data_IF_460034299113
#
_entry.id   IF_460034299113
#
_cell.length_a   1.000
_cell.length_b   1.000
_cell.length_c   1.000
_cell.angle_alpha   90.00
_cell.angle_beta   90.00
_cell.angle_gamma   90.00
#
_symmetry.space_group_name_H-M   'P 1'
#
loop_
_entity.id
_entity.type
_entity.pdbx_description
1 polymer ?
#
# COMPACT_ATOMS: atom_id res chain seq x y z
N UNK A 1 -6.25 -5.36 -19.82
CA UNK A 1 -7.03 -7.08 -19.64
C UNK A 1 -6.55 -7.48 -18.12
N UNK A 2 -7.72 -7.52 -17.69
CA UNK A 2 -7.24 -8.20 -16.26
C UNK A 2 -7.36 -9.63 -16.16
N UNK A 3 -6.48 -10.38 -15.10
CA UNK A 3 -5.85 -11.61 -14.99
C UNK A 3 -7.16 -12.70 -15.40
N UNK A 4 -8.22 -12.38 -14.59
CA UNK A 4 -9.07 -13.20 -14.82
C UNK A 4 -9.90 -13.21 -16.31
N UNK A 5 -9.83 -12.40 -17.03
CA UNK A 5 -9.67 -12.10 -18.92
C UNK A 5 -8.99 -13.22 -19.35
N UNK A 6 -7.84 -13.88 -18.67
CA UNK A 6 -6.53 -14.40 -19.58
C UNK A 6 -6.63 -15.81 -19.57
N UNK A 7 -7.36 -16.75 -19.98
CA UNK A 7 -7.42 -18.04 -20.31
C UNK A 7 -6.17 -18.91 -21.11
N UNK A 8 -5.70 -19.62 -20.32
CA UNK A 8 -4.52 -20.51 -20.27
C UNK A 8 -4.64 -22.11 -20.09
N UNK A 9 -4.28 -22.66 -21.60
CA UNK A 9 -4.71 -23.86 -21.70
C UNK A 9 -3.84 -24.36 -21.28
N UNK A 10 -3.87 -25.51 -20.74
CA UNK A 10 -2.99 -26.74 -20.23
C UNK A 10 -2.53 -27.67 -21.04
N UNK A 11 -1.80 -27.65 -21.78
CA UNK A 11 -1.13 -29.18 -22.86
C UNK A 11 -0.80 -29.95 -22.01
N UNK A 12 -0.95 -30.96 -21.53
CA UNK A 12 0.02 -32.23 -20.86
C UNK A 12 -0.06 -33.46 -21.33
N UNK A 13 0.53 -34.97 -21.28
CA UNK A 13 0.41 -36.20 -21.15
C UNK A 13 -0.52 -36.71 -20.08
N UNK A 14 -1.03 -38.03 -20.24
CA UNK A 14 -1.63 -38.33 -18.76
C UNK A 14 -0.77 -38.68 -17.53
N UNK A 15 0.19 -38.58 -17.90
CA UNK A 15 1.30 -39.01 -16.89
C UNK A 15 1.88 -37.79 -15.95
N UNK A 16 1.64 -36.43 -16.70
CA UNK A 16 2.12 -35.08 -15.63
C UNK A 16 0.85 -34.55 -15.36
N UNK A 17 -0.56 -35.70 -15.18
CA UNK A 17 -1.48 -35.02 -14.91
C UNK A 17 -1.21 -34.28 -13.23
N UNK A 18 -0.97 -35.20 -11.74
CA UNK A 18 -0.82 -34.42 -10.98
C UNK A 18 0.09 -33.36 -10.37
N UNK A 19 1.20 -32.73 -11.28
CA UNK A 19 1.72 -31.65 -11.65
C UNK A 19 1.08 -30.57 -12.29
N UNK A 20 0.01 -31.07 -13.45
CA UNK A 20 -0.45 -29.84 -13.89
C UNK A 20 -1.96 -29.81 -13.46
N UNK A 21 -2.58 -30.41 -12.57
CA UNK A 21 -3.51 -30.04 -11.64
C UNK A 21 -2.85 -28.87 -10.59
N UNK A 22 -2.14 -29.13 -9.97
CA UNK A 22 -1.26 -28.36 -8.81
C UNK A 22 -1.33 -26.83 -9.53
N UNK A 23 -0.50 -26.89 -10.65
CA UNK A 23 -0.11 -25.74 -11.68
C UNK A 23 -1.77 -24.98 -11.85
N UNK A 24 -2.63 -25.61 -12.15
CA UNK A 24 -4.20 -25.46 -12.72
C UNK A 24 -4.79 -24.52 -11.39
N UNK A 25 -4.19 -25.25 -10.19
CA UNK A 25 -5.01 -24.65 -9.10
C UNK A 25 -4.08 -23.08 -8.30
N UNK A 26 -2.72 -23.45 -9.05
CA UNK A 26 -2.43 -22.47 -8.66
C UNK A 26 -2.41 -21.02 -9.24
N UNK A 27 -2.46 -21.11 -11.00
CA UNK A 27 -3.00 -20.00 -11.84
C UNK A 27 -4.10 -19.80 -11.11
N UNK A 28 -5.36 -20.48 -11.14
CA UNK A 28 -6.72 -19.98 -10.41
C UNK A 28 -6.25 -19.41 -9.34
N UNK A 29 -5.51 -19.84 -8.39
CA UNK A 29 -5.37 -18.50 -7.09
C UNK A 29 -5.17 -17.68 -7.16
N UNK A 30 -3.97 -17.58 -8.54
CA UNK A 30 -3.11 -16.48 -8.80
C UNK A 30 -4.34 -15.20 -9.63
N UNK A 31 -5.71 -15.71 -9.84
CA UNK A 31 -6.69 -14.90 -10.81
C UNK A 31 -7.05 -15.17 -11.75
N UNK A 32 -5.90 -16.36 -12.66
CA UNK A 32 -5.94 -16.52 -14.35
C UNK A 32 -6.88 -17.36 -14.59
N UNK A 33 -7.65 -17.56 -15.57
CA UNK A 33 -8.72 -18.74 -15.94
C UNK A 33 -8.19 -19.83 -17.11
N UNK A 34 -7.54 -20.71 -16.38
CA UNK A 34 -6.17 -21.70 -16.82
C UNK A 34 -7.95 -22.89 -17.71
N UNK A 35 -7.49 -23.31 -18.31
CA UNK A 35 -8.31 -24.56 -18.85
C UNK A 35 -7.89 -25.51 -18.85
N UNK A 36 -8.45 -27.09 -18.44
CA UNK A 36 -7.92 -28.32 -18.64
C UNK A 36 -8.54 -29.34 -19.07
N UNK A 37 -8.82 -30.29 -20.15
CA UNK A 37 -9.83 -31.19 -20.33
C UNK A 37 -10.47 -31.21 -19.76
N UNK A 38 -9.89 -32.30 -18.40
CA UNK A 38 -10.78 -32.94 -17.28
C UNK A 38 -11.30 -32.49 -16.54
N UNK A 39 -11.38 -30.81 -16.08
CA UNK A 39 -11.66 -29.93 -15.15
C UNK A 39 -12.88 -29.20 -16.03
N UNK A 40 -12.60 -28.87 -17.08
CA UNK A 40 -13.53 -27.67 -18.64
C UNK A 40 -14.14 -28.26 -19.34
N UNK A 41 -13.98 -29.88 -19.57
CA UNK A 41 -15.29 -30.42 -20.55
C UNK A 41 -16.30 -30.70 -19.99
N UNK A 42 -17.29 -30.67 -20.71
CA UNK A 42 -18.84 -30.96 -20.18
C UNK A 42 -18.82 -32.40 -20.41
N UNK A 43 -19.50 -33.33 -19.55
CA UNK A 43 -20.12 -34.93 -20.24
C UNK A 43 -20.83 -34.36 -21.40
N UNK A 44 -20.99 -35.48 -22.47
CA UNK A 44 -21.54 -35.37 -23.95
C UNK A 44 -20.61 -34.29 -24.36
N UNK A 45 -19.92 -33.56 -24.93
CA UNK A 45 -19.14 -32.92 -25.63
C UNK A 45 -17.95 -33.71 -26.17
N UNK A 46 -18.17 -33.42 -27.57
CA UNK A 46 -16.94 -34.16 -28.59
C UNK A 46 -15.44 -33.57 -27.69
N UNK A 47 -14.75 -34.02 -27.26
CA UNK A 47 -13.52 -33.61 -26.91
C UNK A 47 -12.87 -32.94 -28.49
N UNK A 48 -12.66 -33.82 -29.35
CA UNK A 48 -12.17 -33.58 -30.52
C UNK A 48 -12.56 -32.34 -31.44
N UNK A 49 -13.44 -31.68 -30.68
CA UNK A 49 -13.93 -30.99 -31.43
C UNK A 49 -13.93 -29.69 -30.48
N UNK A 50 -13.99 -29.82 -29.13
CA UNK A 50 -13.35 -28.71 -28.08
C UNK A 50 -12.34 -28.61 -27.81
N UNK A 51 -11.46 -29.01 -27.79
CA UNK A 51 -9.93 -28.57 -27.50
C UNK A 51 -9.34 -27.82 -28.84
N UNK A 52 -9.78 -27.98 -29.64
CA UNK A 52 -8.95 -27.22 -30.77
C UNK A 52 -9.76 -25.40 -30.64
N UNK A 53 -11.21 -25.83 -30.19
CA UNK A 53 -11.57 -24.50 -29.80
C UNK A 53 -11.16 -23.61 -29.03
N UNK A 54 -10.79 -24.42 -27.93
CA UNK A 54 -10.04 -24.02 -26.18
C UNK A 54 -8.75 -23.57 -26.31
N UNK A 55 -8.15 -23.89 -27.47
CA UNK A 55 -6.53 -23.04 -27.48
C UNK A 55 -7.01 -22.49 -28.99
N UNK A 56 -7.85 -22.43 -29.33
CA UNK A 56 -8.01 -20.57 -30.26
C UNK A 56 -8.41 -20.11 -29.31
N UNK A 57 -9.22 -20.24 -28.91
CA UNK A 57 -9.81 -18.77 -27.37
C UNK A 57 -9.10 -18.88 -26.42
N UNK A 58 -7.56 -19.75 -26.14
CA UNK A 58 -6.89 -19.28 -24.90
C UNK A 58 -5.45 -17.73 -25.40
N UNK A 59 -5.43 -17.53 -24.80
CA UNK A 59 -4.45 -16.37 -25.16
C UNK A 59 -3.00 -16.32 -24.75
N UNK A 60 -2.86 -17.72 -23.80
CA UNK A 60 -1.70 -18.34 -23.81
C UNK A 60 -1.75 -20.34 -23.45
N UNK A 61 -1.25 -20.64 -24.35
CA UNK A 61 -1.05 -21.84 -24.29
C UNK A 61 0.34 -22.10 -23.70
N UNK A 62 0.58 -23.19 -22.17
CA UNK A 62 1.65 -24.28 -21.58
C UNK A 62 1.52 -24.95 -22.48
N UNK A 63 2.87 -25.70 -23.10
CA UNK A 63 2.73 -26.85 -23.19
C UNK A 63 3.87 -27.53 -22.37
N UNK A 64 2.48 -28.24 -21.07
CA UNK A 64 3.35 -28.91 -20.35
C UNK A 64 4.27 -30.33 -20.45
N UNK A 65 5.70 -30.49 -20.21
CA UNK A 65 6.37 -31.54 -20.68
C UNK A 65 6.94 -31.90 -19.77
N UNK A 66 7.22 -33.43 -19.67
CA UNK A 66 7.91 -34.07 -18.77
C UNK A 66 9.21 -34.95 -19.76
N UNK A 67 10.15 -35.52 -19.39
CA UNK A 67 10.95 -36.68 -19.80
C UNK A 67 10.21 -37.78 -20.33
N UNK A 68 8.90 -37.93 -19.88
CA UNK A 68 7.96 -39.33 -20.45
C UNK A 68 7.37 -38.45 -21.53
N UNK A 69 6.97 -37.44 -21.47
CA UNK A 69 5.73 -36.90 -22.28
C UNK A 69 6.36 -36.03 -24.14
N UNK A 70 7.87 -35.78 -23.59
CA UNK A 70 8.34 -35.01 -24.47
C UNK A 70 9.09 -35.79 -25.94
N UNK A 71 8.86 -37.35 -25.91
CA UNK A 71 9.47 -38.09 -27.05
C UNK A 71 8.23 -38.61 -27.13
N UNK A 72 6.84 -38.80 -26.39
CA UNK A 72 5.77 -39.79 -27.19
C UNK A 72 4.93 -39.56 -27.92
N UNK A 73 5.01 -40.19 -28.69
CA UNK A 73 3.86 -39.90 -30.22
C UNK A 73 2.46 -40.04 -29.36
N UNK A 74 1.64 -39.06 -29.34
CA UNK A 74 0.46 -39.17 -28.98
C UNK A 74 -0.22 -37.65 -29.10
N UNK A 75 -1.55 -37.85 -28.17
CA UNK A 75 -2.27 -36.81 -28.34
C UNK A 75 -1.46 -35.31 -27.70
N UNK A 76 -1.29 -35.14 -27.21
CA UNK A 76 -0.16 -33.76 -26.88
C UNK A 76 0.40 -33.54 -28.25
N UNK A 77 1.20 -33.94 -29.11
CA UNK A 77 1.67 -33.57 -30.47
C UNK A 77 0.34 -33.07 -31.28
N UNK A 78 -0.56 -33.40 -31.10
CA UNK A 78 -2.15 -32.81 -31.70
C UNK A 78 -2.20 -31.39 -31.45
N UNK A 79 -2.39 -31.12 -29.96
CA UNK A 79 -2.75 -30.22 -29.30
C UNK A 79 -1.28 -29.19 -29.31
N UNK A 80 -0.31 -29.73 -29.43
CA UNK A 80 1.10 -28.92 -29.66
C UNK A 80 1.21 -28.38 -31.35
N UNK A 81 0.84 -29.22 -32.44
CA UNK A 81 0.74 -28.29 -33.54
C UNK A 81 -0.43 -27.75 -33.58
N UNK A 82 -1.62 -27.99 -33.52
CA UNK A 82 -2.31 -26.63 -33.07
C UNK A 82 -2.50 -25.60 -32.62
N UNK A 83 -1.75 -25.19 -31.18
CA UNK A 83 -1.42 -24.12 -31.04
C UNK A 83 -0.04 -23.26 -31.73
N UNK A 84 1.01 -24.72 -32.19
CA UNK A 84 1.89 -23.91 -33.60
C UNK A 84 1.13 -23.42 -34.48
N UNK A 85 0.33 -23.92 -34.99
CA UNK A 85 -0.74 -23.08 -36.19
C UNK A 85 -1.32 -21.90 -36.17
N UNK A 86 -1.91 -21.93 -34.74
CA UNK A 86 -2.67 -21.01 -34.19
C UNK A 86 -1.08 -19.68 -33.97
N UNK A 87 -0.38 -19.89 -33.48
CA UNK A 87 0.72 -18.93 -33.34
C UNK A 87 1.24 -18.84 -34.63
N UNK A 88 1.74 -19.18 -35.74
CA UNK A 88 1.45 -18.96 -36.59
C UNK A 88 0.70 -17.50 -37.54
N UNK A 89 -0.37 -17.68 -37.25
CA UNK A 89 -1.39 -16.42 -37.12
C UNK A 89 -1.47 -15.22 -36.65
N UNK A 90 -0.54 -15.38 -35.69
CA UNK A 90 -0.33 -13.95 -34.69
C UNK A 90 0.30 -13.41 -35.17
N UNK A 91 0.36 -12.05 -34.67
CA UNK A 91 1.67 -11.34 -34.58
C UNK A 91 2.56 -11.40 -34.12
N UNK A 92 4.07 -10.82 -34.90
CA UNK A 92 5.32 -11.62 -34.55
C UNK A 92 5.66 -10.42 -33.17
N UNK A 93 6.44 -11.29 -32.63
CA UNK A 93 6.59 -11.24 -31.06
C UNK A 93 5.25 -11.55 -29.90
N UNK A 94 4.00 -11.71 -30.32
CA UNK A 94 3.16 -12.14 -29.38
C UNK A 94 3.86 -13.47 -28.53
N UNK A 95 3.57 -13.21 -27.51
CA UNK A 95 3.91 -14.67 -26.37
C UNK A 95 2.61 -15.56 -26.14
N UNK A 96 2.24 -16.39 -27.31
CA UNK A 96 0.96 -17.34 -27.17
C UNK A 96 1.47 -18.65 -26.66
N UNK A 97 2.80 -19.22 -27.20
CA UNK A 97 3.06 -20.49 -26.74
C UNK A 97 4.44 -20.67 -25.82
N UNK A 98 4.29 -21.57 -24.83
CA UNK A 98 5.37 -20.95 -23.80
C UNK A 98 5.88 -22.56 -23.55
N UNK A 99 7.18 -23.28 -23.96
CA UNK A 99 7.35 -24.41 -23.44
C UNK A 99 7.64 -24.84 -22.48
N UNK A 100 7.06 -25.35 -21.22
CA UNK A 100 7.15 -25.42 -20.15
C UNK A 100 7.50 -26.68 -19.87
N UNK A 101 9.08 -26.73 -19.40
CA UNK A 101 9.36 -28.09 -18.38
C UNK A 101 8.99 -28.33 -16.95
N UNK A 102 8.21 -29.70 -17.10
CA UNK A 102 8.16 -29.58 -15.57
C UNK A 102 9.32 -30.15 -14.61
N UNK A 103 10.03 -31.04 -15.55
CA UNK A 103 11.21 -31.47 -14.93
C UNK A 103 12.13 -31.78 -15.84
N UNK A 104 13.50 -31.88 -15.82
CA UNK A 104 14.74 -31.87 -16.64
C UNK A 104 14.10 -32.52 -18.11
N UNK A 105 14.21 -32.22 -19.39
CA UNK A 105 13.87 -32.83 -20.54
C UNK A 105 14.11 -32.23 -21.85
N UNK A 106 14.38 -32.93 -22.53
CA UNK A 106 14.56 -32.32 -24.17
C UNK A 106 12.82 -31.79 -24.55
N UNK A 107 13.25 -30.37 -25.27
CA UNK A 107 12.16 -30.03 -25.95
C UNK A 107 11.86 -30.67 -27.22
N UNK A 108 11.11 -31.22 -27.74
CA UNK A 108 10.11 -32.17 -28.85
C UNK A 108 10.84 -31.13 -30.66
N UNK A 109 11.39 -31.98 -30.56
CA UNK A 109 11.53 -31.27 -32.68
C UNK A 109 10.00 -31.31 -32.84
N UNK A 110 9.26 -29.98 -33.25
CA UNK A 110 8.12 -29.73 -33.96
C UNK A 110 8.06 -28.91 -34.98
N UNK A 111 8.36 -28.86 -36.09
CA UNK A 111 8.55 -27.36 -37.18
C UNK A 111 6.87 -27.56 -37.53
N UNK A 112 6.62 -25.82 -37.87
CA UNK A 112 5.54 -25.79 -38.41
C UNK A 112 6.50 -25.23 -40.25
N UNK A 113 5.83 -26.17 -41.13
CA UNK A 113 6.27 -26.22 -42.40
C UNK A 113 6.57 -24.75 -42.90
N UNK A 114 4.88 -23.98 -42.50
CA UNK A 114 4.83 -22.22 -43.61
C UNK A 114 5.29 -21.46 -42.71
N UNK A 115 6.09 -21.47 -41.52
CA UNK A 115 6.93 -20.34 -40.83
C UNK A 115 7.92 -20.52 -40.83
N UNK A 116 8.77 -21.77 -40.82
CA UNK A 116 10.12 -21.95 -40.18
C UNK A 116 10.52 -21.94 -38.95
N UNK A 117 9.41 -21.77 -38.26
CA UNK A 117 9.42 -21.97 -36.99
C UNK A 117 9.70 -23.24 -36.24
N UNK A 118 10.48 -23.48 -35.28
CA UNK A 118 10.73 -24.99 -34.30
C UNK A 118 10.10 -24.61 -33.23
N UNK A 119 9.51 -25.54 -32.37
CA UNK A 119 9.53 -25.70 -30.92
C UNK A 119 10.76 -25.25 -30.00
N UNK A 120 11.70 -26.06 -30.73
CA UNK A 120 12.82 -25.89 -30.16
C UNK A 120 13.41 -24.25 -30.05
N UNK A 121 13.08 -23.02 -31.21
CA UNK A 121 13.74 -21.97 -31.00
C UNK A 121 12.40 -21.03 -30.19
N UNK A 122 11.76 -21.41 -29.46
CA UNK A 122 10.67 -20.27 -28.37
C UNK A 122 11.44 -21.18 -27.19
N UNK A 123 12.31 -19.93 -26.36
CA UNK A 123 12.59 -19.85 -25.16
C UNK A 123 11.53 -20.73 -24.12
N UNK A 124 12.38 -21.47 -23.78
CA UNK A 124 11.30 -22.58 -22.65
C UNK A 124 11.18 -21.91 -20.91
N UNK A 125 10.34 -22.24 -20.57
CA UNK A 125 10.19 -22.12 -18.99
C UNK A 125 10.89 -23.41 -18.02
N UNK A 126 11.87 -23.38 -17.28
CA UNK A 126 11.82 -24.55 -16.23
C UNK A 126 11.12 -24.68 -14.74
N UNK A 127 9.84 -24.96 -15.09
CA UNK A 127 9.00 -24.83 -13.92
C UNK A 127 9.38 -25.77 -12.48
N UNK A 128 10.40 -26.67 -12.12
CA UNK A 128 11.09 -26.84 -11.10
C UNK A 128 11.62 -26.18 -9.98
N UNK A 129 12.21 -24.97 -10.89
CA UNK A 129 13.21 -23.89 -10.70
C UNK A 129 12.00 -22.99 -9.95
N UNK A 130 12.66 -22.77 -8.53
CA UNK A 130 12.39 -22.10 -7.33
C UNK A 130 12.09 -20.50 -7.55
N UNK A 131 11.67 -20.13 -8.67
CA UNK A 131 11.37 -18.72 -9.26
C UNK A 131 10.74 -19.30 -10.54
N UNK A 132 10.52 -20.46 -10.83
CA UNK A 132 9.73 -20.76 -12.28
C UNK A 132 8.31 -20.22 -12.19
N UNK A 133 7.47 -20.07 -11.42
CA UNK A 133 6.06 -19.56 -11.57
C UNK A 133 6.11 -17.80 -11.46
N UNK A 134 6.87 -17.71 -11.43
CA UNK A 134 7.11 -16.30 -10.86
C UNK A 134 7.85 -15.35 -12.44
N UNK A 135 8.83 -16.45 -13.00
CA UNK A 135 8.99 -16.42 -14.23
C UNK A 135 8.17 -16.27 -15.31
N UNK A 136 6.68 -17.64 -15.33
CA UNK A 136 5.28 -17.62 -15.84
C UNK A 136 4.81 -16.45 -15.89
N UNK A 137 4.40 -16.07 -14.72
CA UNK A 137 3.56 -14.40 -14.28
C UNK A 137 4.22 -13.88 -14.89
N UNK A 138 5.59 -13.42 -15.23
CA UNK A 138 6.14 -12.08 -15.80
C UNK A 138 6.30 -12.49 -17.47
N UNK A 139 6.42 -13.55 -17.59
CA UNK A 139 6.10 -13.26 -18.87
C UNK A 139 4.49 -13.08 -19.60
N UNK A 140 3.61 -13.73 -18.90
CA UNK A 140 2.36 -13.38 -19.21
C UNK A 140 1.64 -12.02 -18.88
N UNK A 141 2.49 -11.21 -17.86
CA UNK A 141 2.58 -9.86 -17.66
C UNK A 141 3.09 -8.70 -18.65
N UNK A 142 4.47 -9.03 -19.03
CA UNK A 142 4.78 -8.40 -20.50
C UNK A 142 3.77 -8.91 -21.56
N UNK A 143 3.20 -10.09 -21.62
CA UNK A 143 2.29 -9.90 -23.29
C UNK A 143 1.36 -8.97 -22.81
N UNK A 144 0.35 -8.94 -21.80
CA UNK A 144 -1.03 -8.11 -21.70
C UNK A 144 -0.58 -6.70 -20.87
N UNK A 145 0.66 -6.26 -20.70
CA UNK A 145 1.10 -5.25 -19.50
C UNK A 145 0.04 -5.01 -18.59
N UNK A 146 -0.04 -6.52 -17.80
CA UNK A 146 -0.73 -6.65 -16.41
C UNK A 146 0.25 -5.66 -15.67
N UNK A 147 -0.14 -4.40 -15.14
CA UNK A 147 0.22 -4.07 -13.83
C UNK A 147 0.35 -5.21 -12.64
N UNK A 148 1.74 -5.09 -11.91
CA UNK A 148 2.21 -5.74 -10.74
C UNK A 148 0.35 -6.07 -9.99
N UNK A 149 -0.12 -6.90 -9.75
CA UNK A 149 -1.38 -7.19 -8.83
C UNK A 149 0.04 -7.25 -7.27
N UNK A 150 -0.49 -5.86 -6.76
CA UNK A 150 0.78 -5.79 -5.29
C UNK A 150 -0.23 -7.31 -4.81
N UNK A 151 0.80 -8.06 -3.93
CA UNK A 151 0.35 -9.37 -3.22
C UNK A 151 -0.48 -8.92 -2.32
N UNK A 152 -1.91 -9.37 -2.50
CA UNK A 152 -3.01 -9.47 -1.36
C UNK A 152 -3.16 -9.60 -0.23
N UNK A 153 -2.04 -8.16 0.68
CA UNK A 153 -1.70 -8.02 1.97
C UNK A 153 -2.61 -8.54 2.73
N UNK A 154 -2.81 -10.07 3.23
CA UNK A 154 -2.86 -10.24 4.80
C UNK A 154 -2.88 -9.19 5.64
N UNK A 155 -4.04 -9.00 5.32
CA UNK A 155 -4.15 -8.03 6.92
C UNK A 155 -5.01 -8.36 7.98
N UNK A 156 -4.15 -8.17 8.76
CA UNK A 156 -4.60 -8.58 10.43
C UNK A 156 -5.57 -7.33 10.88
N UNK A 157 -6.36 -7.79 11.93
CA UNK A 157 -7.09 -7.02 12.59
C UNK A 157 -6.61 -6.93 13.82
N UNK A 158 -7.01 -5.76 14.85
CA UNK A 158 -6.41 -5.27 16.15
C UNK A 158 -7.49 -4.33 16.99
N UNK A 159 -8.04 -4.71 17.75
CA UNK A 159 -9.11 -3.92 18.70
C UNK A 159 -8.59 -3.26 19.33
N UNK A 160 -9.08 -1.81 19.53
CA UNK A 160 -8.76 -0.51 20.81
C UNK A 160 -10.19 0.59 21.29
N UNK A 161 -10.09 1.21 22.22
CA UNK A 161 -10.78 1.53 22.73
C UNK A 161 -10.28 3.49 22.18
N UNK A 162 -11.51 4.19 21.54
CA UNK A 162 -11.68 5.22 21.34
C UNK A 162 -12.20 6.67 22.63
N UNK A 163 -11.96 7.38 22.76
CA UNK A 163 -12.59 8.00 24.24
C UNK A 163 -13.03 9.83 23.28
N UNK A 164 -14.00 9.76 23.95
CA UNK A 164 -14.22 11.29 23.65
C UNK A 164 -15.10 11.76 24.60
N UNK A 165 -14.49 13.33 24.53
CA UNK A 165 -14.90 14.40 25.90
C UNK A 165 -15.40 15.49 25.17
N UNK A 166 -16.27 16.24 26.23
CA UNK A 166 -16.73 17.67 26.14
C UNK A 166 -16.23 18.29 26.55
N UNK A 167 -16.41 19.62 26.27
CA UNK A 167 -15.45 21.09 26.91
C UNK A 167 -14.59 20.92 28.06
N UNK A 168 -15.07 20.07 28.72
CA UNK A 168 -14.59 20.35 30.52
C UNK A 168 -13.73 19.29 29.90
N UNK A 169 -12.99 18.63 29.21
CA UNK A 169 -12.47 17.12 28.90
C UNK A 169 -12.87 16.49 30.24
N UNK A 170 -14.04 16.10 30.37
CA UNK A 170 -14.91 14.86 30.87
C UNK A 170 -15.13 14.20 30.06
N UNK A 171 -15.05 12.50 29.84
CA UNK A 171 -15.23 11.68 29.47
C UNK A 171 -16.52 11.47 29.29
N UNK A 172 -17.28 11.32 28.10
CA UNK A 172 -18.38 11.48 27.81
C UNK A 172 -18.89 10.18 27.05
N UNK A 173 -17.82 9.33 25.96
CA UNK A 173 -18.17 8.56 25.20
C UNK A 173 -16.91 7.45 25.74
N UNK A 174 -16.66 6.46 25.27
CA UNK A 174 -16.04 5.26 25.46
C UNK A 174 -16.70 3.99 24.53
N UNK A 175 -16.03 3.51 23.42
CA UNK A 175 -16.36 2.46 22.40
C UNK A 175 -14.86 1.83 22.47
N UNK A 176 -15.10 0.44 22.27
CA UNK A 176 -14.85 -0.22 21.34
C UNK A 176 -14.16 -0.75 19.92
N UNK A 177 -13.62 -0.09 18.89
CA UNK A 177 -13.71 -0.13 17.70
C UNK A 177 -12.23 -1.61 17.11
N UNK A 178 -12.46 -1.48 16.00
CA UNK A 178 -11.67 -2.31 15.04
C UNK A 178 -10.78 -2.11 13.82
N UNK A 179 -9.47 -1.79 13.66
CA UNK A 179 -9.19 -1.61 12.80
C UNK A 179 -8.31 -2.85 11.52
N UNK A 180 -8.53 -2.82 10.66
CA UNK A 180 -7.17 -3.42 9.75
C UNK A 180 -5.68 -2.93 9.32
N UNK A 181 -5.34 -3.83 9.70
CA UNK A 181 -3.13 -3.37 9.20
C UNK A 181 -2.77 -4.10 8.46
N UNK A 182 -1.44 -4.10 7.95
CA UNK A 182 -0.45 -4.74 7.94
C UNK A 182 0.89 -4.13 8.38
N UNK A 183 1.59 -5.66 8.44
CA UNK A 183 3.12 -5.16 8.96
C UNK A 183 4.80 -4.95 8.16
N UNK A 184 4.71 -4.23 7.66
CA UNK A 184 6.30 -4.50 7.25
C UNK A 184 7.54 -4.79 7.78
N UNK A 185 7.99 -5.76 7.54
CA UNK A 185 9.57 -5.94 7.96
C UNK A 185 11.13 -4.88 7.59
N UNK A 186 11.45 -4.43 8.58
CA UNK A 186 12.32 -3.18 8.46
C UNK A 186 14.18 -3.73 8.97
N UNK A 187 13.83 -5.28 9.02
CA UNK A 187 14.79 -6.23 9.41
C UNK A 187 15.40 -6.07 10.68
N UNK A 188 15.83 -6.64 11.98
CA UNK A 188 16.35 -7.52 12.66
C UNK A 188 15.20 -7.18 13.96
N UNK A 189 14.42 -7.22 13.42
CA UNK A 189 12.76 -7.28 14.59
C UNK A 189 12.55 -6.11 14.41
N UNK A 190 12.47 -5.30 14.11
CA UNK A 190 11.35 -3.92 13.59
C UNK A 190 10.84 -4.25 12.77
N UNK A 191 9.65 -2.97 13.12
CA UNK A 191 8.48 -3.96 12.35
C UNK A 191 7.58 -2.13 12.23
N UNK A 192 6.91 -1.88 11.23
CA UNK A 192 6.34 -0.55 10.71
C UNK A 192 4.68 -1.38 10.32
N UNK A 193 3.84 -1.00 11.63
CA UNK A 193 2.66 -1.10 11.28
C UNK A 193 1.99 -0.09 10.25
N UNK A 194 0.97 -0.58 9.28
CA UNK A 194 0.06 0.45 8.55
C UNK A 194 -1.17 -0.33 8.37
N UNK A 195 -1.64 0.89 9.02
CA UNK A 195 -3.07 0.89 9.35
C UNK A 195 -4.31 1.14 8.12
N UNK A 196 -5.12 0.69 6.99
CA UNK A 196 -6.16 0.38 6.30
C UNK A 196 -7.07 1.70 6.55
N UNK A 197 -7.07 2.82 6.20
CA UNK A 197 -7.68 4.27 5.75
C UNK A 197 -9.20 3.55 4.96
N UNK A 198 -10.24 3.92 5.58
CA UNK A 198 -10.97 4.09 4.25
C UNK A 198 -11.67 4.88 3.52
N UNK A 199 -11.48 5.45 2.01
CA UNK A 199 -12.07 6.30 1.44
C UNK A 199 -13.27 6.84 1.91
N UNK A 200 -13.17 8.34 1.58
CA UNK A 200 -14.59 9.06 2.56
C UNK A 200 -14.51 10.41 2.02
N UNK A 201 -15.59 11.03 2.10
CA UNK A 201 -15.61 12.38 2.16
C UNK A 201 -16.32 13.17 3.27
N UNK A 202 -15.24 14.01 3.79
CA UNK A 202 -14.72 15.16 5.03
C UNK A 202 -14.88 16.61 4.16
N UNK A 203 -15.48 17.32 5.67
CA UNK A 203 -14.89 19.32 5.14
C UNK A 203 -13.49 19.23 5.91
N UNK A 204 -12.87 19.79 4.96
CA UNK A 204 -11.42 20.23 5.38
C UNK A 204 -11.14 21.73 5.82
N UNK A 205 -10.59 22.08 7.15
CA UNK A 205 -10.24 23.40 7.02
C UNK A 205 -11.50 23.76 8.43
N UNK A 206 -11.31 25.19 8.43
CA UNK A 206 -12.36 25.31 9.93
C UNK A 206 -13.28 26.34 9.49
N UNK A 207 -14.60 26.20 10.18
CA UNK A 207 -14.99 27.52 9.98
C UNK A 207 -14.92 28.80 10.53
N UNK A 208 -15.27 29.70 10.01
CA UNK A 208 -15.27 30.84 9.98
C UNK A 208 -15.41 31.48 11.55
N UNK A 209 -16.59 31.30 12.05
CA UNK A 209 -16.55 31.61 13.82
C UNK A 209 -15.49 30.94 14.57
N UNK A 210 -16.12 29.43 14.16
CA UNK A 210 -14.55 29.01 14.73
C UNK A 210 -12.99 29.70 15.02
N UNK A 211 -13.07 30.10 13.62
CA UNK A 211 -11.27 30.78 13.94
C UNK A 211 -11.71 32.20 14.18
N UNK A 212 -12.43 33.08 13.95
CA UNK A 212 -12.53 34.10 14.75
C UNK A 212 -12.02 33.89 16.46
N UNK A 213 -13.13 32.85 17.22
CA UNK A 213 -12.82 32.66 18.47
C UNK A 213 -11.46 32.11 18.66
N UNK A 214 -10.86 31.42 17.69
CA UNK A 214 -9.32 31.32 18.00
C UNK A 214 -8.42 32.46 17.77
N UNK A 215 -8.30 33.24 16.79
CA UNK A 215 -7.55 34.24 16.73
C UNK A 215 -7.97 35.36 17.96
N UNK A 216 -8.76 35.06 18.20
CA UNK A 216 -9.22 36.47 19.76
C UNK A 216 -8.63 35.79 20.86
N UNK A 217 -9.04 33.85 20.97
CA UNK A 217 -8.25 33.50 22.21
C UNK A 217 -6.74 33.29 22.43
N UNK A 218 -5.91 33.13 21.52
CA UNK A 218 -4.69 33.04 21.31
C UNK A 218 -3.91 33.94 20.67
N UNK A 219 -4.44 34.88 20.58
CA UNK A 219 -4.00 35.98 19.39
C UNK A 219 -3.27 35.82 18.49
N UNK A 220 -3.56 34.86 17.07
CA UNK A 220 -2.62 34.74 16.33
C UNK A 220 -3.88 34.06 15.40
N UNK A 221 -3.38 35.21 14.67
CA UNK A 221 -3.78 35.74 12.74
C UNK A 221 -3.67 34.30 11.96
N UNK A 222 -2.64 33.25 12.15
CA UNK A 222 -2.52 32.25 11.64
C UNK A 222 -3.69 31.64 11.20
N UNK A 223 -4.37 31.04 11.98
CA UNK A 223 -5.31 30.39 11.93
C UNK A 223 -6.13 30.82 11.04
N UNK A 224 -6.52 31.61 10.38
CA UNK A 224 -7.19 31.93 9.01
C UNK A 224 -6.81 31.88 7.81
N UNK A 225 -5.84 30.65 7.99
CA UNK A 225 -5.26 30.05 6.73
C UNK A 225 -6.31 28.28 6.28
N UNK A 226 -6.74 28.20 7.40
CA UNK A 226 -7.23 27.30 7.50
C UNK A 226 -8.92 27.57 7.09
N UNK A 227 -9.00 28.18 6.13
CA UNK A 227 -10.02 28.55 5.52
C UNK A 227 -10.10 28.79 3.55
N UNK A 228 -11.00 28.61 2.94
CA UNK A 228 -12.39 28.49 3.05
C UNK A 228 -12.30 26.72 3.57
N UNK A 229 -13.41 26.39 4.31
CA UNK A 229 -13.82 25.18 4.61
C UNK A 229 -14.49 24.66 3.21
N UNK A 230 -14.33 23.33 3.26
CA UNK A 230 -14.75 22.88 1.88
C UNK A 230 -14.77 20.72 1.80
N UNK A 231 -15.29 20.56 0.54
CA UNK A 231 -15.53 19.15 1.11
C UNK A 231 -14.37 18.56 -0.06
N UNK A 232 -14.14 17.35 1.08
CA UNK A 232 -12.49 16.92 -0.03
C UNK A 232 -13.08 15.11 0.04
N UNK A 233 -13.13 14.75 -1.30
CA UNK A 233 -13.56 12.98 -1.22
C UNK A 233 -11.96 12.76 -0.83
N UNK A 234 -11.35 11.37 0.00
CA UNK A 234 -9.87 11.01 -0.33
C UNK A 234 -10.36 9.52 -0.67
N UNK A 235 -9.59 8.86 -1.97
CA UNK A 235 -9.41 7.53 -1.85
C UNK A 235 -9.12 6.76 -0.53
N UNK A 236 -9.40 5.46 -0.56
CA UNK A 236 -8.58 4.22 0.30
C UNK A 236 -7.22 4.59 0.53
N UNK A 237 -6.54 4.79 1.22
CA UNK A 237 -5.28 4.65 1.43
C UNK A 237 -4.70 3.53 2.95
N UNK A 238 -2.82 3.46 2.97
CA UNK A 238 -2.85 3.18 4.26
C UNK A 238 -1.91 4.31 4.59
N UNK A 239 -1.88 4.16 5.79
CA UNK A 239 -0.97 5.23 7.48
C UNK A 239 -0.36 4.56 8.34
N UNK A 240 0.97 4.98 8.59
CA UNK A 240 1.39 4.27 9.77
C UNK A 240 0.43 4.91 11.06
N UNK A 241 0.65 3.59 12.08
CA UNK A 241 -0.52 3.66 13.21
C UNK A 241 0.25 4.50 14.02
N UNK A 242 1.40 4.70 14.03
CA UNK A 242 2.11 5.83 14.50
C UNK A 242 2.78 6.87 14.00
N UNK A 243 3.28 8.10 14.35
CA UNK A 243 4.71 8.66 13.78
C UNK A 243 5.68 7.92 13.84
N UNK A 244 6.81 7.88 13.00
CA UNK A 244 7.57 7.00 12.83
C UNK A 244 8.58 6.72 13.96
N UNK A 245 8.56 5.83 14.47
CA UNK A 245 9.68 5.62 15.90
C UNK A 245 11.62 5.72 15.14
N UNK A 246 12.43 6.32 16.57
CA UNK A 246 13.72 6.40 16.55
C UNK A 246 14.16 4.78 15.62
N UNK A 247 13.60 4.04 16.32
CA UNK A 247 14.12 2.54 16.10
C UNK A 247 13.71 2.10 14.19
N UNK A 248 12.47 2.72 14.51
CA UNK A 248 12.17 2.42 12.84
C UNK A 248 13.06 3.15 12.08
N UNK A 249 13.13 4.47 12.30
CA UNK A 249 14.15 5.54 11.48
C UNK A 249 15.27 5.15 11.32
N UNK A 250 15.80 4.30 12.21
CA UNK A 250 17.37 4.02 12.27
C UNK A 250 17.26 2.77 11.41
N UNK A 251 16.31 1.92 11.34
CA UNK A 251 16.37 0.68 10.60
C UNK A 251 16.79 1.36 8.80
N UNK A 252 16.10 2.04 8.82
CA UNK A 252 16.45 2.00 7.52
C UNK A 252 17.00 3.72 6.93
N UNK A 253 17.32 4.61 7.72
CA UNK A 253 18.22 5.23 7.63
C UNK A 253 19.94 4.82 7.46
N UNK A 254 20.34 3.60 8.54
CA UNK A 254 21.57 3.32 8.23
C UNK A 254 21.50 2.02 7.15
N UNK A 255 20.46 1.74 6.30
CA UNK A 255 20.94 1.44 5.31
C UNK A 255 21.23 2.47 3.62
N UNK A 256 22.57 2.50 3.88
CA UNK A 256 23.59 2.90 2.90
C UNK A 256 22.70 2.56 1.48
N UNK A 257 22.80 0.92 1.21
CA UNK A 257 22.94 0.69 -0.04
C UNK A 257 21.41 0.62 -0.66
N UNK A 258 20.58 1.72 0.37
CA UNK A 258 19.44 1.79 -0.09
C UNK A 258 18.73 3.06 -0.55
N UNK A 259 19.96 3.82 0.35
CA UNK A 259 19.73 5.58 -0.49
C UNK A 259 19.63 5.76 -2.08
N UNK A 260 18.50 6.66 -2.08
CA UNK A 260 18.44 6.97 -3.37
C UNK A 260 19.11 8.43 -3.85
N UNK A 261 18.97 9.33 -2.58
CA UNK A 261 19.34 10.77 -3.36
C UNK A 261 20.25 11.22 -2.24
N UNK A 262 19.87 11.24 -0.85
CA UNK A 262 21.31 11.84 0.20
C UNK A 262 21.23 11.02 1.18
N UNK A 263 22.58 11.31 2.05
CA UNK A 263 22.36 10.50 3.24
C UNK A 263 22.07 10.92 4.62
N UNK A 264 21.31 10.35 5.36
CA UNK A 264 20.42 10.84 6.82
C UNK A 264 21.24 10.44 7.56
N UNK A 265 21.05 11.15 8.76
CA UNK A 265 21.79 10.97 10.10
C UNK A 265 20.66 9.84 10.69
N UNK A 266 21.33 8.48 11.17
CA UNK A 266 20.42 7.66 12.07
C UNK A 266 19.89 7.85 13.19
N UNK A 267 20.52 8.72 13.77
CA UNK A 267 20.03 9.51 15.04
C UNK A 267 20.00 10.62 15.06
N UNK A 268 19.31 11.25 14.57
CA UNK A 268 18.62 13.11 14.30
C UNK A 268 18.14 13.35 15.87
N UNK A 269 17.45 12.72 16.35
CA UNK A 269 16.55 12.96 17.37
C UNK A 269 17.05 13.54 18.51
N UNK A 270 16.28 14.68 19.30
CA UNK A 270 16.77 15.24 20.39
C UNK A 270 16.91 14.36 21.44
N UNK A 271 15.52 13.62 21.67
CA UNK A 271 15.24 12.99 22.96
C UNK A 271 16.07 11.24 22.86
N UNK A 272 17.16 11.17 22.19
CA UNK A 272 17.54 9.89 21.73
C UNK A 272 18.11 9.10 23.08
N UNK A 273 18.56 9.73 23.72
CA UNK A 273 19.36 8.96 25.32
C UNK A 273 18.56 8.59 26.22
N UNK A 274 16.92 8.97 26.28
CA UNK A 274 16.03 8.19 26.83
C UNK A 274 16.10 7.12 26.78
N UNK A 275 15.68 6.24 28.08
CA UNK A 275 15.84 4.92 28.31
C UNK A 275 14.83 4.83 26.96
N UNK A 276 13.79 5.02 26.89
CA UNK A 276 12.55 4.24 25.79
C UNK A 276 12.23 4.94 24.78
N UNK A 277 13.79 5.64 24.11
CA UNK A 277 13.99 6.39 23.06
C UNK A 277 13.53 5.67 21.65
N UNK A 278 13.74 4.25 21.43
CA UNK A 278 13.76 3.53 20.85
C UNK A 278 11.73 3.62 20.16
N UNK A 279 10.98 4.02 20.79
CA UNK A 279 9.62 3.65 20.93
C UNK A 279 9.24 5.21 20.96
N UNK A 280 9.91 6.35 21.37
CA UNK A 280 9.78 7.66 21.00
C UNK A 280 9.30 7.88 19.09
N UNK A 281 8.98 8.84 18.90
CA UNK A 281 8.91 8.96 17.75
C UNK A 281 10.10 9.66 17.61
N UNK A 282 10.65 9.78 15.83
CA UNK A 282 11.94 10.54 15.42
C UNK A 282 11.49 12.28 15.17
N UNK A 283 12.20 12.84 15.69
CA UNK A 283 12.27 14.44 15.39
C UNK A 283 13.98 14.65 15.22
N UNK A 284 13.72 16.14 14.57
CA UNK A 284 14.60 17.00 14.14
C UNK A 284 15.50 16.13 12.33
N UNK A 285 14.08 15.64 12.02
CA UNK A 285 14.38 15.79 10.66
C UNK A 285 13.45 16.66 9.66
N UNK A 286 14.40 17.04 8.80
CA UNK A 286 13.77 17.69 7.93
C UNK A 286 12.52 16.90 6.48
N UNK A 287 11.89 18.31 6.21
CA UNK A 287 10.78 17.00 4.75
C UNK A 287 11.89 16.55 3.85
N UNK A 288 13.02 16.88 3.41
CA UNK A 288 13.89 16.06 2.42
C UNK A 288 15.06 14.79 3.23
N UNK A 289 14.62 14.89 4.27
CA UNK A 289 14.64 13.24 5.37
C UNK A 289 13.72 12.43 5.25
N UNK A 290 12.35 13.18 5.57
CA UNK A 290 11.70 12.49 5.41
C UNK A 290 10.91 11.67 4.08
N UNK A 291 11.09 12.54 3.10
CA UNK A 291 11.18 11.59 1.62
C UNK A 291 11.92 11.04 1.42
N UNK A 292 13.48 11.22 1.75
CA UNK A 292 14.43 10.53 1.31
C UNK A 292 13.94 8.84 2.48
N UNK A 293 13.81 8.59 3.44
CA UNK A 293 13.34 7.66 3.87
C UNK A 293 11.95 7.03 3.45
N UNK A 294 10.88 7.82 2.78
CA UNK A 294 10.02 7.19 2.16
C UNK A 294 10.78 6.72 1.04
N UNK A 295 11.28 6.84 0.29
CA UNK A 295 11.97 6.57 -1.26
C UNK A 295 12.65 5.41 -0.79
N UNK A 296 13.56 4.75 0.46
CA UNK A 296 14.67 3.62 1.07
C UNK A 296 13.55 2.59 1.24
N UNK A 297 12.55 3.23 2.09
CA UNK A 297 11.79 2.36 2.89
C UNK A 297 10.70 1.81 1.25
N UNK A 298 10.66 2.72 0.56
CA UNK A 298 9.84 1.73 -1.05
C UNK A 298 10.74 1.23 -1.65
N UNK A 299 12.10 1.34 -2.15
CA UNK A 299 13.53 0.64 -2.32
C UNK A 299 13.17 -0.77 -1.52
N UNK A 300 13.29 -1.06 -0.36
CA UNK A 300 13.22 -2.45 0.75
C UNK A 300 12.10 -3.08 0.12
N UNK A 301 11.11 -2.55 0.34
CA UNK A 301 9.66 -3.46 0.60
C UNK A 301 8.88 -3.60 -0.90
N UNK A 302 9.20 -2.96 -2.11
CA UNK A 302 8.99 -2.87 -3.07
C UNK A 302 7.85 -2.09 -3.23
N UNK A 303 7.11 -1.82 -2.26
CA UNK A 303 5.95 -0.91 -2.63
C UNK A 303 6.28 0.76 -2.33
N UNK A 304 5.10 1.58 -3.14
CA UNK A 304 5.24 2.85 -2.66
C UNK A 304 5.13 3.46 -1.44
N UNK A 305 5.88 3.90 -0.94
CA UNK A 305 6.15 4.79 0.30
C UNK A 305 6.32 6.24 0.34
N UNK A 306 5.46 7.12 0.31
CA UNK A 306 5.18 8.31 0.63
C UNK A 306 4.65 9.64 1.84
N UNK A 307 4.87 10.48 1.96
CA UNK A 307 4.42 11.06 2.79
C UNK A 307 2.84 11.21 2.21
N UNK A 308 1.64 11.60 3.32
CA UNK A 308 0.48 11.91 3.30
C UNK A 308 0.40 13.49 2.29
N UNK A 309 -1.08 13.67 1.80
CA UNK A 309 -1.36 14.63 1.20
C UNK A 309 -1.80 15.23 2.61
N UNK A 310 -2.03 16.44 2.74
CA UNK A 310 -2.47 17.79 4.23
C UNK A 310 -4.32 17.06 4.10
N UNK A 311 -4.61 16.97 3.38
CA UNK A 311 -5.82 16.16 3.24
C UNK A 311 -5.99 14.77 3.75
N UNK A 312 -5.33 14.05 2.96
CA UNK A 312 -5.13 12.72 3.57
C UNK A 312 -4.86 12.83 5.14
N UNK A 313 -3.93 13.15 5.55
CA UNK A 313 -3.45 13.77 7.30
C UNK A 313 -4.40 14.09 7.69
N UNK A 314 -5.67 15.43 7.33
CA UNK A 314 -6.68 15.79 8.07
C UNK A 314 -7.79 14.57 8.68
N UNK A 315 -8.22 14.22 6.67
CA UNK A 315 -9.09 13.26 7.02
C UNK A 315 -8.80 11.82 8.19
N UNK A 316 -7.66 11.46 8.22
CA UNK A 316 -6.79 10.65 8.86
C UNK A 316 -7.25 10.85 10.14
N UNK A 317 -6.76 11.88 10.66
CA UNK A 317 -6.65 12.92 11.89
C UNK A 317 -7.93 12.74 12.30
N UNK A 318 -9.21 13.71 11.36
CA UNK A 318 -10.36 13.47 11.83
C UNK A 318 -10.96 12.20 12.20
N UNK A 319 -10.79 10.84 11.55
CA UNK A 319 -11.57 9.96 11.33
C UNK A 319 -13.03 9.88 11.93
N UNK A 320 -13.67 10.50 11.16
CA UNK A 320 -15.33 10.84 10.83
C UNK A 320 -15.72 11.76 11.82
N UNK A 321 -14.80 12.44 12.69
CA UNK A 321 -15.14 13.90 13.98
C UNK A 321 -15.61 15.03 12.74
N UNK A 322 -15.85 15.89 13.11
CA UNK A 322 -16.07 17.40 12.65
C UNK A 322 -15.47 18.00 14.19
N UNK A 323 -15.18 17.90 15.10
CA UNK A 323 -14.53 18.81 16.19
C UNK A 323 -13.37 19.00 15.92
N UNK A 324 -12.92 20.29 16.72
CA UNK A 324 -11.48 20.53 16.56
C UNK A 324 -10.79 19.07 16.89
N UNK A 325 -10.83 17.78 17.43
CA UNK A 325 -10.16 16.84 18.20
C UNK A 325 -10.70 15.90 17.46
N UNK A 326 -10.38 14.39 17.45
CA UNK A 326 -11.07 13.53 17.36
C UNK A 326 -11.76 12.83 19.07
N UNK A 327 -11.10 13.42 19.75
CA UNK A 327 -11.52 13.31 20.96
C UNK A 327 -13.18 14.50 21.34
N UNK A 328 -12.87 14.80 20.60
CA UNK A 328 -14.62 16.03 20.20
C UNK A 328 -14.22 17.66 20.91
N UNK A 329 -14.86 18.17 21.70
CA UNK A 329 -14.36 20.15 21.89
C UNK A 329 -13.24 20.21 22.39
N UNK A 330 -12.56 19.60 23.01
CA UNK A 330 -11.13 19.84 23.77
C UNK A 330 -10.58 18.75 23.53
N UNK A 331 -9.30 18.78 24.55
CA UNK A 331 -7.89 18.14 24.27
C UNK A 331 -7.53 18.14 25.75
N UNK A 332 -6.92 17.17 26.43
CA UNK A 332 -6.67 17.36 27.96
C UNK A 332 -4.77 16.43 27.88
N UNK A 333 -4.08 16.42 28.74
CA UNK A 333 -3.21 16.12 29.04
C UNK A 333 -2.83 14.46 29.32
N UNK A 334 -4.01 14.18 29.79
CA UNK A 334 -4.26 12.43 29.97
C UNK A 334 -4.64 11.98 28.35
N UNK A 335 -4.96 12.70 27.49
CA UNK A 335 -5.65 12.07 25.82
C UNK A 335 -4.67 12.47 24.97
N UNK A 336 -3.25 13.34 25.46
CA UNK A 336 -2.36 13.86 24.08
C UNK A 336 -1.10 14.51 25.09
N UNK A 337 -0.23 14.69 23.86
CA UNK A 337 1.06 15.24 24.61
C UNK A 337 1.63 16.29 23.95
N UNK A 338 0.74 17.28 24.52
CA UNK A 338 1.84 19.03 24.49
C UNK A 338 1.42 20.12 25.43
N UNK A 339 1.70 21.31 24.95
CA UNK A 339 1.44 22.04 26.38
C UNK A 339 0.37 21.90 26.99
N UNK A 340 0.13 21.22 27.78
CA UNK A 340 -1.49 21.20 28.63
C UNK A 340 -1.71 22.11 30.08
N UNK A 341 -0.66 23.01 30.23
CA UNK A 341 -0.54 24.64 30.86
C UNK A 341 -1.33 25.50 30.37
N UNK A 342 -1.71 25.21 28.88
CA UNK A 342 -3.00 26.04 28.19
C UNK A 342 -4.24 25.29 28.10
N UNK A 343 -4.94 25.80 28.03
CA UNK A 343 -6.58 25.23 27.94
C UNK A 343 -7.26 25.75 26.08
N UNK A 344 -7.93 25.19 25.49
CA UNK A 344 -8.49 25.03 24.58
C UNK A 344 -10.04 25.40 24.74
N UNK A 345 -10.46 24.78 25.65
CA UNK A 345 -12.20 25.38 25.77
C UNK A 345 -12.10 25.51 27.39
N UNK A 346 -13.13 24.76 27.92
CA UNK A 346 -13.19 24.90 29.72
C UNK A 346 -12.56 23.94 30.35
N UNK A 347 -11.44 23.19 30.10
CA UNK A 347 -11.03 21.95 30.38
C UNK A 347 -9.87 22.25 31.33
N UNK A 348 -9.43 21.57 32.34
CA UNK A 348 -8.30 22.69 33.54
C UNK A 348 -6.87 21.61 32.84
N UNK A 349 -6.36 23.04 32.89
CA UNK A 349 -4.60 22.49 32.88
C UNK A 349 -4.48 21.39 34.06
N UNK A 350 -3.31 20.53 32.09
CA UNK A 350 -2.65 19.76 32.54
C UNK A 350 -1.59 19.49 32.85
N UNK A 351 -0.41 18.80 32.74
CA UNK A 351 0.90 18.67 33.01
C UNK A 351 1.20 19.18 31.39
N UNK A 352 2.34 19.76 31.44
CA UNK A 352 3.54 19.73 30.67
C UNK A 352 4.79 18.93 30.60
N UNK A 353 5.11 17.87 30.12
CA UNK A 353 5.70 16.83 29.76
C UNK A 353 7.25 17.50 29.42
N UNK A 354 7.37 18.14 28.65
CA UNK A 354 8.49 19.04 27.85
C UNK A 354 9.34 18.03 26.96
N UNK A 355 8.80 17.15 26.75
CA UNK A 355 9.65 16.39 26.20
C UNK A 355 8.58 15.31 25.43
N UNK A 356 9.18 14.71 24.19
CA UNK A 356 8.39 13.81 23.18
C UNK A 356 8.07 12.40 24.25
N UNK A 357 6.64 12.03 23.85
CA UNK A 357 6.48 10.50 24.95
C UNK A 357 6.55 9.26 24.38
N UNK A 358 6.48 8.05 24.05
CA UNK A 358 6.48 7.03 23.64
C UNK A 358 5.45 6.97 22.59
N UNK A 359 5.28 6.32 21.49
CA UNK A 359 4.33 6.25 20.37
C UNK A 359 3.05 5.38 20.87
N UNK A 360 1.58 5.57 21.14
CA UNK A 360 0.39 4.81 21.38
C UNK A 360 0.36 4.68 23.09
N UNK A 361 0.68 6.02 23.68
CA UNK A 361 0.85 6.02 25.11
C UNK A 361 -0.91 6.45 25.03
N UNK A 362 -1.14 7.70 24.82
CA UNK A 362 -2.57 7.84 24.29
C UNK A 362 -3.86 7.07 23.47
N UNK A 363 -5.10 7.41 23.69
CA UNK A 363 -5.85 7.00 23.32
C UNK A 363 -5.55 6.98 21.42
N UNK A 364 -6.05 5.87 20.52
CA UNK A 364 -6.18 6.48 19.68
C UNK A 364 -7.48 7.39 18.65
N UNK A 365 -7.13 7.52 17.73
CA UNK A 365 -9.24 7.91 16.72
C UNK A 365 -9.70 6.91 16.18
N UNK A 366 -11.26 7.09 15.48
CA UNK A 366 -11.59 5.93 15.37
C UNK A 366 -11.32 5.28 14.36
N UNK A 367 -9.94 5.17 13.15
CA UNK A 367 -9.37 4.75 12.45
C UNK A 367 -8.34 3.82 13.08
N UNK A 368 -7.81 3.98 14.61
CA UNK A 368 -6.66 3.50 15.16
C UNK A 368 -5.56 3.90 14.93
N UNK A 369 -5.30 5.14 14.71
CA UNK A 369 -4.26 5.86 14.52
C UNK A 369 -4.11 6.46 15.66
N UNK A 370 -2.51 6.41 16.26
CA UNK A 370 -2.04 7.30 17.46
C UNK A 370 -1.81 8.33 17.19
N UNK A 371 -1.33 9.49 18.67
CA UNK A 371 -0.76 10.67 18.55
C UNK A 371 -0.62 11.10 17.02
N UNK A 372 -1.94 12.03 16.55
CA UNK A 372 -2.42 12.80 15.49
C UNK A 372 -2.40 14.10 16.37
N UNK A 373 -2.54 14.20 17.60
CA UNK A 373 -3.11 15.52 17.54
C UNK A 373 -1.54 15.59 19.18
N UNK A 374 -0.51 16.21 18.96
CA UNK A 374 0.57 16.89 19.35
C UNK A 374 1.99 15.71 19.62
N UNK A 375 2.78 15.47 20.31
CA UNK A 375 3.75 14.56 20.23
C UNK A 375 5.06 15.47 19.66
N UNK A 376 5.04 15.07 17.96
CA UNK A 376 5.79 15.55 17.37
C UNK A 376 4.61 16.13 15.84
N UNK A 377 5.27 17.39 15.36
CA UNK A 377 4.81 17.80 13.66
C UNK A 377 5.20 16.48 12.97
N UNK A 378 4.22 16.09 12.03
CA UNK A 378 4.29 15.32 10.79
C UNK A 378 4.23 15.99 9.55
N UNK A 379 4.80 15.47 8.34
CA UNK A 379 5.70 16.62 7.37
C UNK A 379 4.11 15.71 6.38
N UNK A 380 3.66 16.86 5.59
CA UNK A 380 2.81 16.50 4.53
C UNK A 380 3.93 16.38 3.09
N UNK A 381 2.93 15.85 2.22
CA UNK A 381 3.57 16.13 0.88
C UNK A 381 3.38 17.42 -0.04
N UNK A 382 2.84 18.31 0.48
CA UNK A 382 2.12 19.66 -0.66
C UNK A 382 3.25 20.59 -0.17
N UNK A 383 3.01 21.37 -0.85
CA UNK A 383 3.90 22.89 -0.28
C UNK A 383 2.61 23.58 -0.13
N UNK A 384 3.94 24.86 0.75
CA UNK A 384 2.97 25.86 1.47
C UNK A 384 1.56 26.67 0.76
N UNK A 385 0.50 27.05 1.24
CA UNK A 385 -0.36 27.37 0.54
C UNK A 385 -1.02 28.27 1.90
N UNK A 386 -1.25 29.85 1.65
CA UNK A 386 -2.18 30.40 2.55
C UNK A 386 -3.31 30.51 3.08
N UNK A 387 -3.99 29.82 2.26
CA UNK A 387 -5.07 29.41 2.68
C UNK A 387 -5.54 28.05 1.55
N UNK A 388 -7.33 27.56 1.27
CA UNK A 388 -7.52 26.81 0.62
C UNK A 388 -8.02 26.93 -0.42
N UNK A 389 -8.12 28.43 -1.48
CA UNK A 389 -8.65 28.73 -2.32
C UNK A 389 -7.88 27.87 -3.45
N UNK A 390 -8.68 27.11 -4.22
CA UNK A 390 -8.03 26.59 -5.65
C UNK A 390 -7.60 25.09 -5.00
N UNK A 391 -8.02 24.47 -3.75
CA UNK A 391 -7.24 23.36 -3.22
C UNK A 391 -7.92 21.96 -3.79
N UNK A 392 -7.26 20.99 -3.86
CA UNK A 392 -7.93 20.13 -4.74
C UNK A 392 -8.99 19.38 -3.94
N UNK A 393 -9.97 18.76 -4.29
CA UNK A 393 -10.65 18.26 -3.97
C UNK A 393 -11.07 16.82 -3.80
N UNK A 394 -9.85 15.83 -4.32
CA UNK A 394 -9.79 14.67 -4.30
C UNK A 394 -8.61 13.65 -3.64
N UNK A 395 -8.32 14.41 -2.74
CA UNK A 395 -7.12 14.78 -1.25
C UNK A 395 -6.15 14.38 -2.62
N UNK A 396 -5.50 14.91 -3.43
CA UNK A 396 -4.39 14.74 -4.31
C UNK A 396 -3.46 15.53 -3.86
N UNK A 397 -1.86 15.44 -4.01
CA UNK A 397 -1.48 16.60 -3.07
C UNK A 397 -1.20 17.80 -3.58
N UNK A 398 -1.36 19.17 -2.93
CA UNK A 398 -1.61 19.73 -3.42
C UNK A 398 0.05 20.66 -3.95
N UNK A 399 0.74 20.95 -5.12
CA UNK A 399 1.92 21.32 -5.24
C UNK A 399 1.96 23.07 -6.13
N UNK A 400 0.32 22.84 -6.76
CA UNK A 400 0.69 23.94 -7.84
C UNK A 400 0.15 25.19 -6.76
N UNK A 401 0.97 26.51 -7.65
CA UNK A 401 1.03 27.68 -7.24
C UNK A 401 1.33 27.61 -5.76
N UNK A 402 2.07 27.16 -4.98
CA UNK A 402 2.46 26.86 -3.70
C UNK A 402 3.79 27.34 -3.65
N UNK A 403 4.32 27.85 -2.33
CA UNK A 403 5.68 28.46 -1.75
C UNK A 403 6.77 27.15 -1.60
N UNK A 404 7.16 26.64 -2.72
CA UNK A 404 8.11 25.59 -2.98
C UNK A 404 9.33 25.27 -1.48
N UNK A 405 10.08 26.88 -0.71
CA UNK A 405 10.22 26.83 -0.24
C UNK A 405 10.07 26.69 1.50
N UNK A 406 8.33 26.21 1.56
CA UNK A 406 8.01 26.09 2.79
C UNK A 406 7.44 24.73 2.29
N UNK A 407 7.70 23.86 3.58
CA UNK A 407 7.24 22.58 3.86
C UNK A 407 6.25 22.26 4.64
N UNK A 408 5.09 21.82 4.54
CA UNK A 408 3.85 22.28 5.57
C UNK A 408 4.02 20.81 6.64
N UNK A 409 3.87 20.87 7.80
CA UNK A 409 3.65 19.92 8.68
C UNK A 409 2.50 20.44 9.43
N UNK A 410 1.75 19.12 10.05
CA UNK A 410 0.17 19.02 10.96
C UNK A 410 0.52 18.14 12.48
N UNK A 411 -0.39 18.42 13.16
CA UNK A 411 -0.91 18.00 14.02
C UNK A 411 0.01 18.34 15.30
N UNK A 412 0.92 19.69 14.96
CA UNK A 412 1.83 19.97 16.94
C UNK A 412 2.33 19.36 17.26
N UNK A 413 3.27 19.81 18.48
CA UNK A 413 3.92 18.86 19.11
C UNK A 413 3.83 18.78 20.67
N UNK A 414 4.61 18.19 21.59
CA UNK A 414 4.70 18.47 23.23
C UNK A 414 4.78 19.71 23.51
N UNK A 415 5.18 20.28 22.36
CA UNK A 415 5.88 22.11 23.16
C UNK A 415 4.24 23.43 22.58
N UNK A 416 3.67 22.54 21.85
CA UNK A 416 3.16 23.41 21.09
C UNK A 416 1.58 23.68 21.95
N UNK A 417 0.93 25.12 22.10
CA UNK A 417 -0.53 25.06 22.49
C UNK A 417 -1.82 24.32 22.41
N UNK A 418 -2.65 23.68 22.97
CA UNK A 418 -3.38 22.92 21.76
C UNK A 418 -4.15 23.59 20.83
N UNK A 419 -4.46 25.07 20.69
CA UNK A 419 -4.69 25.61 19.37
C UNK A 419 -4.05 24.92 18.33
N UNK A 420 -2.72 24.81 18.36
CA UNK A 420 -1.78 24.22 17.34
C UNK A 420 -1.86 22.80 17.41
N UNK A 421 -2.59 21.52 17.79
CA UNK A 421 -2.75 20.35 18.10
C UNK A 421 -4.20 19.97 17.43
N UNK A 422 -4.91 20.81 16.63
CA UNK A 422 -6.17 20.52 16.02
C UNK A 422 -5.90 19.94 14.58
N UNK A 423 -7.05 18.96 14.45
CA UNK A 423 -6.83 18.67 13.30
C UNK A 423 -7.06 19.53 12.54
N UNK A 424 -7.37 20.33 12.32
CA UNK A 424 -7.28 21.63 10.61
C UNK A 424 -6.07 22.38 11.16
N UNK A 425 -5.64 22.07 11.61
CA UNK A 425 -4.07 22.79 12.03
C UNK A 425 -3.18 22.40 11.58
#
# INVERSE_FOLDING_TARGET
MKKSEIQIFLAHASEDKPAVLALYDRLKQAGYKPWLDKKDLIPGQIWRDEIPKAIKASQIFLACLSAKSANKQGYIQRELRIALDTLGEMLPGTIFFIPMRLEECEIPDLRLAEVSLNLRDIHRLDYWEEDGFEQLERAIGYQFKLEPEEPKQLLSVFNFEVVGVNAKGEQIRKESKQSQYFREDLGKGITLEMVAIPGGTFLMGTEDEEIERLVKKFNWEGFRRERPQHEVTVPPFFMGKYPITQAQWKAIASRTDLKVKQDLDFKPAYFKDRPDSDRRPVEQVNWYDAIEFCARLSKLTVREYRLPSEAEWEYACRAGTTTPFYFGETITGELANYNASNTYADEPNGEYRNETTPVGQFPPNAFGLYDMHGNVWEWCADTWHDNYDGAPRDGSVWTENGDDNRSLPRGGSWYNNPGSCRSAY
#
